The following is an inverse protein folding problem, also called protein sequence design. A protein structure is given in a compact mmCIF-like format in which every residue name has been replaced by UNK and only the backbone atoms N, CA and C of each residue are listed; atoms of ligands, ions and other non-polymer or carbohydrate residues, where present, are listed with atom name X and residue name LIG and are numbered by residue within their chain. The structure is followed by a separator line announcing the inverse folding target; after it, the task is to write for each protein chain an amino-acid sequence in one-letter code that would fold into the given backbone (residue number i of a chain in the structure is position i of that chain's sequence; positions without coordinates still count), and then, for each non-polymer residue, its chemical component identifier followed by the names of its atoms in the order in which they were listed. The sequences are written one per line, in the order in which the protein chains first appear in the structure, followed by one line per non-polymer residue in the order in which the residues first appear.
data_IF_780009435481
#
_entry.id   IF_780009435481
#
_cell.length_a   1.000
_cell.length_b   1.000
_cell.length_c   1.000
_cell.angle_alpha   90.00
_cell.angle_beta   90.00
_cell.angle_gamma   90.00
#
_symmetry.space_group_name_H-M   'P 1'
#
loop_
_entity.id
_entity.type
_entity.pdbx_description
1 polymer ?
#
# COMPACT_ATOMS: atom_id res chain seq x y z
N UNK A 1 14.52 -37.40 -19.80
CA UNK A 1 14.26 -36.70 -18.70
C UNK A 1 14.03 -34.98 -19.03
N UNK A 2 13.19 -34.29 -19.03
CA UNK A 2 13.12 -32.89 -19.03
C UNK A 2 13.41 -31.99 -17.71
N UNK A 3 14.37 -31.50 -17.64
CA UNK A 3 15.06 -30.27 -17.16
C UNK A 3 13.85 -29.35 -17.40
N UNK A 4 12.53 -29.74 -16.65
CA UNK A 4 11.08 -28.04 -16.62
C UNK A 4 11.76 -26.79 -15.81
N UNK A 5 13.30 -26.59 -15.88
CA UNK A 5 13.66 -25.26 -14.87
C UNK A 5 12.91 -24.18 -15.00
N UNK A 6 12.21 -24.58 -13.80
CA UNK A 6 11.10 -23.27 -13.34
C UNK A 6 12.16 -21.62 -14.05
N UNK A 7 11.84 -21.19 -14.81
CA UNK A 7 12.15 -19.80 -15.21
C UNK A 7 10.45 -18.99 -14.50
N UNK A 8 10.85 -18.58 -13.23
CA UNK A 8 9.93 -18.21 -12.76
C UNK A 8 10.13 -16.27 -13.22
N UNK A 9 9.47 -15.80 -14.46
CA UNK A 9 9.89 -14.46 -14.83
C UNK A 9 10.67 -13.49 -14.03
N UNK A 10 11.70 -13.09 -14.40
CA UNK A 10 12.51 -12.38 -13.04
C UNK A 10 11.67 -11.57 -13.01
N UNK A 11 11.44 -10.55 -12.31
CA UNK A 11 11.02 -9.24 -12.22
C UNK A 11 11.75 -8.36 -12.51
N UNK A 12 11.16 -7.65 -13.17
CA UNK A 12 12.07 -6.85 -14.25
C UNK A 12 12.33 -5.40 -14.01
N UNK A 13 13.76 -5.30 -13.90
CA UNK A 13 14.63 -4.26 -13.55
C UNK A 13 13.60 -2.77 -13.28
N UNK A 14 12.91 -2.86 -14.30
CA UNK A 14 11.84 -1.48 -14.51
C UNK A 14 10.99 -1.75 -13.54
N UNK A 15 10.48 -2.45 -13.05
CA UNK A 15 9.12 -2.95 -11.88
C UNK A 15 9.73 -2.72 -10.89
N UNK A 16 11.23 -3.27 -10.27
CA UNK A 16 12.10 -3.08 -9.26
C UNK A 16 12.06 -1.16 -9.18
N UNK A 17 12.88 -0.76 -10.34
CA UNK A 17 12.99 0.88 -10.15
C UNK A 17 11.86 1.89 -10.19
N UNK A 18 10.84 1.12 -10.50
CA UNK A 18 9.79 1.97 -10.06
C UNK A 18 9.20 1.76 -8.68
N UNK A 19 9.29 0.64 -8.14
CA UNK A 19 9.17 0.56 -6.68
C UNK A 19 10.19 1.54 -5.94
N UNK A 20 11.23 1.29 -6.41
CA UNK A 20 12.34 1.82 -5.36
C UNK A 20 12.00 3.41 -5.31
N UNK A 21 11.40 4.03 -6.58
CA UNK A 21 10.91 5.39 -6.69
C UNK A 21 9.69 6.07 -6.16
N UNK A 22 8.91 5.18 -6.12
CA UNK A 22 7.71 4.98 -4.78
C UNK A 22 7.85 4.80 -3.53
N UNK A 23 8.72 4.32 -3.45
CA UNK A 23 8.89 4.04 -1.73
C UNK A 23 9.97 5.43 -1.13
N UNK A 24 10.82 5.87 -2.20
CA UNK A 24 11.31 6.92 -2.10
C UNK A 24 10.67 7.97 -1.93
N UNK A 25 10.04 8.37 -3.04
CA UNK A 25 9.12 9.44 -2.74
C UNK A 25 7.61 9.38 -1.64
N UNK A 26 7.46 7.58 -1.06
CA UNK A 26 6.45 8.05 0.19
C UNK A 26 7.31 8.45 0.95
N UNK A 27 8.11 8.18 1.24
CA UNK A 27 9.38 8.45 2.66
C UNK A 27 9.80 9.56 2.56
N UNK A 28 9.67 10.55 1.43
CA UNK A 28 10.52 11.74 1.38
C UNK A 28 8.93 12.65 1.35
N UNK A 29 7.90 12.33 1.45
CA UNK A 29 6.87 13.15 1.45
C UNK A 29 5.92 12.71 3.08
N UNK A 30 6.50 11.28 3.66
CA UNK A 30 5.62 11.09 4.76
C UNK A 30 6.60 10.86 6.11
N UNK A 31 7.97 10.51 5.66
CA UNK A 31 9.10 9.68 6.91
C UNK A 31 8.73 8.77 6.53
N UNK A 32 8.66 8.17 8.07
CA UNK A 32 8.64 6.69 8.35
C UNK A 32 7.37 5.88 7.82
N UNK A 33 6.36 6.55 8.30
CA UNK A 33 5.04 6.87 7.52
C UNK A 33 4.88 5.93 6.19
N UNK A 34 5.07 7.33 5.12
CA UNK A 34 6.04 6.97 4.08
C UNK A 34 6.25 5.77 3.31
N UNK A 35 7.39 5.47 4.16
CA UNK A 35 8.19 3.79 3.63
C UNK A 35 7.27 2.91 4.66
N UNK A 36 6.26 2.80 5.38
CA UNK A 36 5.39 1.78 6.47
C UNK A 36 4.43 1.53 5.14
N UNK A 37 3.71 2.19 4.11
CA UNK A 37 2.44 2.26 3.29
C UNK A 37 3.28 1.61 2.38
N UNK A 38 4.34 2.22 1.68
CA UNK A 38 5.10 1.29 0.62
C UNK A 38 5.58 -0.14 1.07
N UNK A 39 5.70 -0.44 2.00
CA UNK A 39 6.16 -2.26 2.37
C UNK A 39 4.40 -2.82 2.81
N UNK A 40 3.39 -1.75 2.80
CA UNK A 40 2.31 -2.43 3.23
C UNK A 40 1.57 -2.68 2.00
N UNK A 41 1.99 -1.81 0.90
CA UNK A 41 1.31 -2.20 -0.37
C UNK A 41 2.48 -2.95 -1.07
N UNK A 42 3.53 -3.22 -1.09
CA UNK A 42 4.31 -3.95 -1.76
C UNK A 42 3.74 -5.79 -1.06
N UNK A 43 3.27 -5.67 0.41
CA UNK A 43 3.13 -6.80 1.38
C UNK A 43 1.83 -7.25 0.63
N UNK A 44 0.86 -6.17 0.51
CA UNK A 44 -0.05 -6.85 -0.04
C UNK A 44 -0.02 -7.92 -1.51
N UNK A 45 0.43 -6.86 -2.16
CA UNK A 45 0.76 -7.54 -3.98
C UNK A 45 1.31 -8.77 -3.80
N UNK A 46 2.68 -9.11 -3.19
CA UNK A 46 3.27 -10.41 -3.26
C UNK A 46 2.32 -11.31 -2.22
N UNK A 47 1.56 -11.14 -1.53
CA UNK A 47 0.82 -12.08 -0.96
C UNK A 47 -0.42 -12.12 -2.25
N UNK A 48 -0.68 -11.64 -2.95
CA UNK A 48 -1.34 -11.60 -3.88
C UNK A 48 -3.11 -11.82 -3.73
N UNK A 49 -2.95 -10.33 -2.54
CA UNK A 49 -4.21 -10.11 -1.92
C UNK A 49 -5.53 -9.58 -3.21
N UNK A 50 -6.62 -9.55 -2.47
CA UNK A 50 -7.41 -8.46 -3.44
C UNK A 50 -7.21 -7.74 -4.07
N UNK A 51 -7.10 -6.71 -4.60
CA UNK A 51 -6.43 -5.31 -4.97
C UNK A 51 -7.80 -4.13 -3.99
N UNK A 52 -9.05 -4.48 -3.92
CA UNK A 52 -9.91 -3.91 -3.21
C UNK A 52 -9.35 -3.77 -1.63
N UNK A 53 -8.25 -4.49 -1.30
CA UNK A 53 -7.93 -4.30 0.05
C UNK A 53 -7.53 -3.32 0.26
N UNK A 54 -6.30 -2.74 -0.82
CA UNK A 54 -6.03 -1.63 -0.66
C UNK A 54 -6.90 -0.41 -0.78
N UNK A 55 -7.89 -0.23 -1.71
CA UNK A 55 -9.02 0.53 -1.90
C UNK A 55 -9.67 0.74 -1.11
N UNK A 56 -9.93 -0.61 -0.21
CA UNK A 56 -11.20 -0.46 1.53
C UNK A 56 -10.32 0.48 2.27
N UNK A 57 -9.30 -0.03 2.39
CA UNK A 57 -7.87 0.20 3.62
C UNK A 57 -8.20 2.28 3.48
N UNK A 58 -7.58 2.06 2.31
CA UNK A 58 -7.28 3.38 1.84
C UNK A 58 -8.42 4.80 2.36
N UNK A 59 -9.84 4.38 1.78
CA UNK A 59 -10.85 4.92 2.04
C UNK A 59 -11.23 4.73 3.43
N UNK A 60 -11.01 3.50 4.41
CA UNK A 60 -11.43 3.02 5.90
C UNK A 60 -10.35 4.63 6.38
N UNK A 61 -9.05 5.16 5.97
CA UNK A 61 -7.88 5.90 6.54
C UNK A 61 -8.45 7.07 6.11
N UNK A 62 -9.00 7.42 4.85
CA UNK A 62 -9.54 8.55 4.88
C UNK A 62 -10.73 9.23 5.72
N UNK A 63 -11.51 8.09 5.65
CA UNK A 63 -12.64 8.14 6.60
C UNK A 63 -12.71 8.56 8.37
N UNK A 64 -11.47 7.96 8.60
CA UNK A 64 -10.78 7.95 9.87
C UNK A 64 -10.75 9.56 10.12
N UNK A 65 -10.05 10.14 9.33
CA UNK A 65 -9.34 11.87 9.33
C UNK A 65 -10.29 12.52 9.48
N UNK A 66 -12.20 12.77 9.46
CA UNK A 66 -12.61 13.64 10.77
C UNK A 66 -12.61 13.16 12.01
N UNK A 67 -12.70 11.79 12.67
CA UNK A 67 -13.06 11.31 13.78
C UNK A 67 -11.58 11.69 14.71
N UNK A 68 -10.32 11.49 13.40
CA UNK A 68 -9.12 11.75 14.41
C UNK A 68 -8.92 13.34 14.44
N UNK A 69 -9.46 14.28 13.58
CA UNK A 69 -9.86 15.73 13.98
C UNK A 69 -10.22 15.99 15.17
N UNK A 70 -11.54 15.24 15.23
CA UNK A 70 -12.67 15.63 16.30
C UNK A 70 -11.74 15.42 17.82
N UNK A 71 -11.04 14.43 17.61
CA UNK A 71 -10.72 13.10 18.81
C UNK A 71 -9.35 14.48 19.33
N UNK A 72 -8.89 15.02 18.48
CA UNK A 72 -7.59 15.94 19.00
C UNK A 72 -8.23 17.36 19.58
N UNK A 73 -9.24 17.79 19.41
CA UNK A 73 -9.77 19.09 19.71
C UNK A 73 -9.92 19.84 18.48
N UNK A 74 -10.42 20.99 18.76
CA UNK A 74 -10.13 22.50 17.25
C UNK A 74 -9.12 23.21 18.48
N UNK A 75 -8.08 23.40 17.82
CA UNK A 75 -7.30 24.49 18.53
C UNK A 75 -7.87 25.47 19.28
N UNK A 76 -7.80 26.16 20.42
CA UNK A 76 -8.08 27.08 20.61
C UNK A 76 -6.90 28.45 20.48
N UNK A 77 -7.20 29.54 19.95
CA UNK A 77 -6.34 30.31 19.59
C UNK A 77 -4.81 31.08 20.23
N UNK A 78 -4.62 30.01 21.70
CA UNK A 78 -3.73 30.83 22.87
C UNK A 78 -3.65 29.44 22.77
N UNK A 79 -3.20 28.03 22.34
CA UNK A 79 -2.81 26.73 22.58
C UNK A 79 -1.72 26.38 20.91
N UNK A 80 -1.02 26.96 21.03
CA UNK A 80 -0.02 26.66 19.39
C UNK A 80 1.33 25.91 20.61
N UNK A 81 1.25 25.05 21.04
CA UNK A 81 2.20 24.59 21.98
C UNK A 81 2.91 23.31 20.87
N UNK A 82 4.01 23.18 20.86
CA UNK A 82 4.57 21.83 19.75
C UNK A 82 3.83 20.61 20.34
N UNK A 83 3.71 20.56 21.35
CA UNK A 83 2.70 19.42 21.53
C UNK A 83 1.42 19.48 20.73
N UNK A 84 0.64 20.28 20.72
CA UNK A 84 -0.06 20.35 19.49
C UNK A 84 0.04 20.41 18.21
N UNK A 85 0.88 20.85 17.88
CA UNK A 85 1.90 19.84 16.22
C UNK A 85 2.28 18.73 16.32
N UNK A 86 2.69 18.17 17.38
CA UNK A 86 2.87 16.75 17.43
C UNK A 86 1.33 16.10 17.04
N UNK A 87 0.45 16.30 18.08
CA UNK A 87 -0.97 15.54 18.17
C UNK A 87 -1.31 15.76 16.68
N UNK A 88 -1.32 16.80 16.23
CA UNK A 88 -2.07 17.30 14.73
C UNK A 88 -1.37 16.33 13.52
N UNK A 89 0.11 15.84 14.21
CA UNK A 89 0.41 15.22 12.42
C UNK A 89 -0.67 14.01 12.27
N UNK A 90 -1.04 13.21 13.20
CA UNK A 90 -2.12 12.01 13.25
C UNK A 90 -3.52 12.04 12.08
N UNK A 91 -3.89 13.25 11.95
CA UNK A 91 -4.69 13.14 10.62
C UNK A 91 -4.34 13.69 9.61
N UNK A 92 -2.86 13.71 9.67
CA UNK A 92 -2.37 14.28 8.63
C UNK A 92 -1.81 13.02 8.10
N UNK A 93 -0.88 12.04 8.45
CA UNK A 93 -0.57 10.43 8.03
C UNK A 93 -1.35 9.85 7.82
N UNK A 94 -3.06 10.06 8.57
CA UNK A 94 -4.11 8.91 8.11
C UNK A 94 -4.43 9.53 6.76
N UNK A 95 -4.36 11.18 5.86
CA UNK A 95 -4.58 11.28 5.04
C UNK A 95 -4.12 10.41 3.98
N UNK A 96 -2.17 11.17 4.31
CA UNK A 96 -1.63 10.70 3.41
C UNK A 96 -1.82 9.15 2.93
N UNK A 97 -1.42 8.28 4.05
CA UNK A 97 -1.85 6.93 3.91
C UNK A 97 -2.90 6.63 3.11
N UNK A 98 -4.33 7.17 3.17
CA UNK A 98 -5.39 7.24 2.41
C UNK A 98 -5.23 6.84 1.01
N UNK A 99 -5.08 8.55 1.10
CA UNK A 99 -4.58 8.82 -0.65
C UNK A 99 -3.56 8.23 -1.31
N UNK A 100 -2.33 7.68 -0.69
CA UNK A 100 -1.50 6.53 -1.63
C UNK A 100 -1.97 5.08 -1.37
N UNK A 101 -2.86 4.71 -0.86
CA UNK A 101 -3.55 3.27 -0.96
C UNK A 101 -4.47 3.82 -1.88
N UNK A 102 -5.84 4.27 -2.06
CA UNK A 102 -6.55 4.45 -3.17
C UNK A 102 -6.00 4.65 -4.20
N UNK A 103 -4.47 5.79 -4.42
CA UNK A 103 -4.40 6.13 -5.44
C UNK A 103 -3.38 5.36 -6.01
N UNK A 104 -3.21 3.75 -5.41
CA UNK A 104 -2.30 3.12 -6.01
C UNK A 104 -3.26 1.80 -6.41
N UNK A 105 -4.47 1.45 -5.66
CA UNK A 105 -5.72 0.57 -5.95
C UNK A 105 -5.81 1.03 -7.31
N UNK A 106 -6.06 2.38 -7.42
CA UNK A 106 -6.84 3.22 -9.22
C UNK A 106 -6.03 2.91 -9.74
N UNK A 107 -4.52 3.20 -9.70
CA UNK A 107 -3.52 3.09 -10.85
C UNK A 107 -3.77 1.85 -11.35
N UNK A 108 -3.75 0.41 -10.30
CA UNK A 108 -3.68 -1.06 -10.91
C UNK A 108 -4.99 -1.60 -11.28
N UNK A 109 -6.27 -0.92 -10.94
CA UNK A 109 -7.23 -1.49 -11.09
C UNK A 109 -7.37 -1.05 -13.24
N UNK A 110 -7.17 0.94 -12.90
CA UNK A 110 -6.92 1.01 -14.23
C UNK A 110 -5.83 0.54 -15.22
N UNK A 111 -4.53 -0.18 -14.91
CA UNK A 111 -3.77 -0.86 -15.73
C UNK A 111 -4.48 -2.18 -15.81
N UNK A 112 -4.74 -2.93 -14.94
CA UNK A 112 -5.49 -3.88 -15.29
C UNK A 112 -6.72 -4.18 -16.33
N UNK A 113 -7.60 -2.80 -16.16
CA UNK A 113 -8.62 -2.86 -17.07
C UNK A 113 -8.05 -2.92 -18.74
N UNK A 114 -7.15 -1.43 -18.76
CA UNK A 114 -6.37 -1.51 -20.09
C UNK A 114 -5.51 -2.79 -20.72
N UNK A 115 -4.93 -3.38 -19.71
CA UNK A 115 -4.83 -4.98 -20.36
C UNK A 115 -5.61 -5.92 -20.82
N UNK A 116 -7.10 -6.00 -19.89
CA UNK A 116 -8.24 -6.48 -20.40
C UNK A 116 -8.52 -6.55 -21.34
N UNK A 117 -8.46 -4.94 -22.02
CA UNK A 117 -9.29 -4.35 -23.23
C UNK A 117 -8.02 -4.93 -24.36
N UNK A 118 -6.78 -4.73 -24.14
CA UNK A 118 -6.31 -5.07 -25.02
C UNK A 118 -5.98 -6.85 -25.82
N UNK A 119 -6.26 -7.75 -24.62
CA UNK A 119 -6.37 -8.91 -24.90
C UNK A 119 -7.31 -9.71 -25.32
N UNK A 120 -8.68 -8.56 -24.73
CA UNK A 120 -10.44 -8.63 -26.13
C UNK A 120 -9.82 -8.43 -27.43
N UNK A 121 -8.81 -6.99 -27.53
CA UNK A 121 -9.07 -7.15 -29.03
C UNK A 121 -7.80 -7.66 -29.86
N UNK A 122 -7.21 -8.70 -28.94
CA UNK A 122 -6.06 -9.87 -29.49
C UNK A 122 -7.34 -10.98 -29.70
N UNK A 123 -7.59 -11.33 -31.30
CA UNK A 123 -7.80 -13.13 -31.57
C UNK A 123 -7.45 -13.93 -30.72
N UNK A 124 -8.35 -14.93 -29.97
CA UNK A 124 -8.09 -15.60 -29.20
C UNK A 124 -6.54 -16.43 -29.06
N UNK A 125 -5.44 -16.02 -28.62
CA UNK A 125 -4.67 -17.04 -29.01
C UNK A 125 -4.94 -18.51 -27.53
N UNK A 126 -4.67 -19.71 -28.18
CA UNK A 126 -5.12 -20.75 -27.11
C UNK A 126 -5.00 -20.54 -25.78
N UNK A 127 -5.73 -20.72 -24.40
CA UNK A 127 -5.20 -20.14 -23.24
C UNK A 127 -4.03 -21.13 -22.96
N UNK A 128 -2.86 -20.81 -22.64
CA UNK A 128 -2.37 -21.39 -21.47
C UNK A 128 -2.31 -21.55 -19.92
N UNK A 129 -2.84 -22.56 -19.93
CA UNK A 129 -3.57 -22.94 -18.68
C UNK A 129 -2.39 -23.00 -17.31
N UNK A 130 -0.93 -22.51 -17.15
CA UNK A 130 -0.15 -22.42 -16.68
C UNK A 130 0.13 -21.68 -15.86
N UNK A 131 -0.73 -20.37 -15.90
CA UNK A 131 0.24 -18.97 -14.94
C UNK A 131 -0.58 -18.28 -14.57
N UNK A 132 -0.91 -19.07 -13.18
CA UNK A 132 -1.55 -18.66 -11.81
C UNK A 132 -0.61 -18.75 -11.03
N UNK A 133 0.25 -16.81 -10.93
CA UNK A 133 1.58 -17.26 -9.78
C UNK A 133 0.82 -18.02 -8.67
N UNK A 134 1.59 -18.10 -8.02
CA UNK A 134 0.97 -19.06 -6.25
C UNK A 134 0.68 -17.93 -5.43
N UNK A 135 -0.59 -18.14 -4.97
CA UNK A 135 -1.15 -17.84 -4.23
C UNK A 135 -0.58 -18.09 -2.96
N UNK A 136 0.02 -17.14 -2.22
CA UNK A 136 0.20 -17.41 -0.72
C UNK A 136 -1.19 -18.12 0.11
N UNK A 137 -1.04 -19.25 0.96
CA UNK A 137 -2.19 -19.36 1.70
C UNK A 137 -2.88 -17.97 2.50
N UNK A 138 -4.05 -17.60 2.39
CA UNK A 138 -4.93 -16.56 3.14
C UNK A 138 -4.33 -16.42 4.62
N UNK A 139 -4.32 -17.57 5.59
CA UNK A 139 -4.18 -17.24 6.59
C UNK A 139 -2.64 -16.15 6.60
N UNK A 140 -1.67 -16.84 5.80
CA UNK A 140 -0.51 -16.37 5.55
C UNK A 140 -0.04 -14.87 5.12
N UNK A 141 -1.15 -14.52 4.34
CA UNK A 141 -1.30 -12.93 3.91
C UNK A 141 -1.71 -12.13 4.69
N UNK A 142 -2.57 -12.42 5.52
CA UNK A 142 -3.29 -12.07 6.47
C UNK A 142 -2.31 -11.74 7.80
N UNK A 143 -1.04 -12.92 8.18
CA UNK A 143 -0.11 -12.71 8.98
C UNK A 143 0.81 -11.65 8.88
N UNK A 144 1.40 -11.50 7.43
CA UNK A 144 2.07 -10.64 6.95
C UNK A 144 1.48 -9.04 6.77
N UNK A 145 0.35 -8.88 6.40
CA UNK A 145 -0.60 -8.02 6.32
C UNK A 145 -0.41 -7.12 7.70
N UNK A 146 -0.71 -8.14 8.75
CA UNK A 146 -0.93 -8.07 10.70
C UNK A 146 0.74 -7.55 10.88
N UNK A 147 1.31 -7.89 10.85
CA UNK A 147 3.29 -7.72 10.94
C UNK A 147 3.60 -6.34 10.67
N UNK A 148 3.25 -5.96 9.13
CA UNK A 148 3.40 -4.77 8.47
C UNK A 148 2.30 -3.27 9.42
N UNK A 149 0.98 -3.87 9.40
CA UNK A 149 0.74 -3.01 10.39
C UNK A 149 1.17 -2.87 11.76
N UNK A 150 1.41 -3.83 12.07
CA UNK A 150 2.17 -3.97 13.66
C UNK A 150 3.64 -3.02 13.65
N UNK A 151 4.38 -3.49 12.63
CA UNK A 151 5.42 -2.89 12.79
C UNK A 151 5.24 -1.10 12.21
N UNK A 152 4.48 -0.75 11.62
CA UNK A 152 3.92 1.01 11.17
C UNK A 152 3.70 1.58 12.16
N UNK A 153 2.72 0.94 13.23
CA UNK A 153 2.67 1.24 14.41
C UNK A 153 3.45 1.76 15.37
N UNK A 154 4.62 0.51 15.69
CA UNK A 154 5.08 0.47 16.04
C UNK A 154 6.67 1.65 15.63
N UNK A 155 6.76 1.84 14.43
CA UNK A 155 7.78 2.74 14.05
C UNK A 155 6.96 4.15 13.73
N UNK A 156 5.72 4.41 13.94
CA UNK A 156 4.94 5.38 13.83
C UNK A 156 4.90 6.18 15.85
N UNK A 157 4.95 5.11 16.73
CA UNK A 157 4.79 5.33 18.17
C UNK A 157 6.56 5.50 18.69
N UNK A 158 7.56 5.17 18.11
CA UNK A 158 8.83 5.47 18.48
C UNK A 158 9.25 6.68 17.67
N UNK A 159 8.74 7.26 16.79
CA UNK A 159 8.99 8.00 16.23
C UNK A 159 8.28 9.60 17.34
N UNK A 160 6.38 9.50 17.83
CA UNK A 160 6.26 9.85 18.81
C UNK A 160 7.04 10.09 20.18
N UNK A 161 7.59 8.89 20.68
CA UNK A 161 8.22 8.94 21.66
C UNK A 161 9.84 9.85 22.05
N UNK A 162 10.38 10.03 20.65
CA UNK A 162 11.77 10.33 20.89
C UNK A 162 11.55 11.31 20.89
#
# INVERSE_FOLDING_TARGET
MSDAGSERAAPSLRAGGAWLVFAAVAVALDGAVGGAVAVAVAAILLAGLPRTVLGGAGVAALAAVPVAVLANGLPADDEVSPEFVVGSLWPHHLMFVGLVLVGTWAVLDTAARRHADREAGREPAVPDERSTPGQLPRPVAWAVLAMVVVGAVAASAAVLAA
#
